data_IF_951577016599
#
_entry.id   IF_951577016599
#
_cell.length_a   1.000
_cell.length_b   1.000
_cell.length_c   1.000
_cell.angle_alpha   90.00
_cell.angle_beta   90.00
_cell.angle_gamma   90.00
#
_symmetry.space_group_name_H-M   'P 1'
#
loop_
_entity.id
_entity.type
_entity.pdbx_description
1 polymer ?
#
# COMPACT_ATOMS: atom_id res chain seq x y z
N UNK A 1 18.27 -25.37 12.66
CA UNK A 1 17.93 -25.19 13.64
C UNK A 1 18.53 -26.32 15.07
N UNK A 2 18.41 -25.14 15.93
CA UNK A 2 18.61 -25.66 17.00
C UNK A 2 17.27 -26.06 18.07
N UNK A 3 16.76 -27.26 18.45
CA UNK A 3 15.69 -27.34 19.16
C UNK A 3 16.04 -27.16 20.86
N UNK A 4 15.25 -26.36 21.91
CA UNK A 4 16.11 -26.33 23.21
C UNK A 4 15.08 -27.74 23.90
N UNK A 5 15.39 -28.74 24.45
CA UNK A 5 14.78 -29.27 25.06
C UNK A 5 15.07 -29.48 26.40
N UNK A 6 14.14 -29.75 27.93
CA UNK A 6 14.34 -29.84 28.99
C UNK A 6 13.38 -31.25 28.89
N UNK A 7 14.35 -31.92 30.19
CA UNK A 7 13.47 -33.40 30.82
C UNK A 7 11.65 -33.90 29.49
N UNK A 8 12.57 -34.50 28.25
CA UNK A 8 11.93 -34.67 27.03
C UNK A 8 10.84 -33.99 26.43
N UNK A 9 10.74 -32.52 27.20
CA UNK A 9 9.47 -31.50 26.50
C UNK A 9 10.46 -30.40 25.45
N UNK A 10 9.86 -30.23 24.81
CA UNK A 10 10.29 -29.08 23.50
C UNK A 10 9.78 -27.53 23.92
N UNK A 11 10.85 -26.60 24.45
CA UNK A 11 10.42 -25.38 24.66
C UNK A 11 10.47 -24.10 24.10
N UNK A 12 11.40 -24.74 22.81
CA UNK A 12 11.60 -23.57 21.80
C UNK A 12 12.70 -24.13 20.92
N UNK A 13 12.98 -23.57 19.32
CA UNK A 13 13.58 -23.23 18.37
C UNK A 13 14.63 -22.44 18.35
N UNK A 14 15.44 -22.13 18.31
CA UNK A 14 16.90 -21.28 17.33
C UNK A 14 16.84 -21.39 16.34
N UNK A 15 16.25 -21.18 14.90
CA UNK A 15 16.46 -20.91 13.76
C UNK A 15 18.01 -20.65 13.69
N UNK A 16 18.53 -21.34 12.61
CA UNK A 16 20.41 -20.37 12.02
C UNK A 16 20.47 -19.48 11.48
N UNK A 17 21.33 -18.97 11.30
CA UNK A 17 21.36 -17.44 10.15
C UNK A 17 20.97 -17.78 8.81
N UNK A 18 20.92 -18.97 8.79
CA UNK A 18 20.96 -19.59 7.25
C UNK A 18 19.22 -19.46 7.11
N UNK A 19 18.27 -20.37 8.05
CA UNK A 19 16.97 -20.41 8.56
C UNK A 19 16.18 -19.12 8.53
N UNK A 20 17.05 -17.97 8.83
CA UNK A 20 16.38 -17.34 9.54
C UNK A 20 16.20 -16.06 8.53
N UNK A 21 17.59 -16.00 7.91
CA UNK A 21 17.52 -15.73 6.32
C UNK A 21 16.70 -16.25 4.97
N UNK A 22 16.13 -17.28 5.58
CA UNK A 22 15.21 -17.99 4.39
C UNK A 22 14.01 -17.78 4.62
N UNK A 23 13.39 -17.41 5.73
CA UNK A 23 12.95 -16.66 6.31
C UNK A 23 12.43 -15.42 6.19
N UNK A 24 12.66 -14.78 6.49
CA UNK A 24 12.77 -13.07 5.63
C UNK A 24 12.55 -12.89 4.64
N UNK A 25 12.96 -14.07 3.89
CA UNK A 25 13.44 -13.82 2.51
C UNK A 25 11.85 -13.91 1.84
N UNK A 26 11.08 -15.14 2.58
CA UNK A 26 9.72 -15.81 2.32
C UNK A 26 8.62 -14.71 2.72
N UNK A 27 8.91 -13.93 3.85
CA UNK A 27 8.17 -13.16 4.43
C UNK A 27 8.28 -11.85 3.18
N UNK A 28 9.51 -11.39 2.91
CA UNK A 28 9.52 -10.46 2.00
C UNK A 28 8.86 -10.58 0.42
N UNK A 29 8.57 -11.86 0.46
CA UNK A 29 8.11 -12.46 -0.89
C UNK A 29 6.63 -12.44 -0.88
N UNK A 30 6.10 -12.71 0.40
CA UNK A 30 4.44 -12.36 0.69
C UNK A 30 4.25 -10.94 0.66
N UNK A 31 4.85 -9.84 1.28
CA UNK A 31 4.51 -8.85 1.28
C UNK A 31 4.39 -8.44 -0.14
N UNK A 32 5.16 -8.76 -1.04
CA UNK A 32 5.53 -8.22 -2.49
C UNK A 32 4.63 -8.83 -3.14
N UNK A 33 4.20 -9.89 -3.01
CA UNK A 33 2.87 -10.45 -3.70
C UNK A 33 1.93 -10.09 -3.14
N UNK A 34 1.63 -9.71 -1.83
CA UNK A 34 0.24 -9.29 -0.93
C UNK A 34 0.20 -7.78 -1.93
N UNK A 35 1.37 -7.00 -1.63
CA UNK A 35 1.38 -5.33 -2.69
C UNK A 35 0.55 -5.35 -3.92
N UNK A 36 1.33 -6.63 -4.79
CA UNK A 36 1.25 -6.34 -6.26
C UNK A 36 -0.70 -6.63 -6.32
N UNK A 37 -1.27 -7.62 -5.46
CA UNK A 37 -2.50 -8.24 -5.75
C UNK A 37 -3.12 -6.83 -4.78
N UNK A 38 -3.05 -5.74 -4.06
CA UNK A 38 -3.61 -4.63 -3.47
C UNK A 38 -3.65 -3.62 -4.40
N UNK A 39 -2.54 -3.56 -5.07
CA UNK A 39 -2.37 -2.48 -6.61
C UNK A 39 -3.18 -2.85 -7.37
N UNK A 40 -3.33 -4.57 -8.08
CA UNK A 40 -4.39 -4.75 -9.09
C UNK A 40 -5.53 -4.42 -8.84
N UNK A 41 -6.47 -4.77 -7.17
CA UNK A 41 -8.11 -4.39 -6.67
C UNK A 41 -7.67 -2.49 -6.86
N UNK A 42 -6.90 -1.70 -6.61
CA UNK A 42 -7.04 -0.42 -6.08
C UNK A 42 -7.16 -0.07 -7.31
N UNK A 43 -6.35 -0.48 -8.36
CA UNK A 43 -5.94 0.55 -9.75
C UNK A 43 -7.87 0.00 -10.70
N UNK A 44 -8.19 -1.20 -10.31
CA UNK A 44 -9.40 -1.56 -10.85
C UNK A 44 -10.83 -0.43 -10.08
N UNK A 45 -10.22 -0.55 -8.63
CA UNK A 45 -11.50 0.53 -8.08
C UNK A 45 -11.46 1.88 -8.59
N UNK A 46 -10.19 2.38 -9.03
CA UNK A 46 -9.87 3.75 -9.03
C UNK A 46 -10.89 4.27 -10.62
N UNK A 47 -10.14 3.15 -11.39
CA UNK A 47 -10.79 2.89 -12.97
C UNK A 47 -12.23 2.69 -12.97
N UNK A 48 -12.83 1.80 -11.94
CA UNK A 48 -14.41 1.84 -11.92
C UNK A 48 -15.22 2.85 -11.28
N UNK A 49 -14.56 3.52 -10.68
CA UNK A 49 -14.91 4.80 -9.78
C UNK A 49 -15.11 6.27 -10.83
N UNK A 50 -13.94 6.54 -11.68
CA UNK A 50 -13.59 6.82 -12.77
C UNK A 50 -14.48 6.55 -13.93
N UNK A 51 -15.01 5.87 -14.32
CA UNK A 51 -15.91 5.22 -15.45
C UNK A 51 -17.86 6.09 -15.27
N UNK A 52 -17.57 4.62 -13.40
CA UNK A 52 -19.36 5.68 -12.88
C UNK A 52 -19.53 6.52 -12.79
N UNK A 53 -19.25 7.49 -12.27
CA UNK A 53 -19.09 8.79 -11.47
C UNK A 53 -18.33 9.86 -12.49
N UNK A 54 -17.81 9.14 -13.38
CA UNK A 54 -17.29 10.96 -14.39
C UNK A 54 -17.37 10.27 -16.00
N UNK A 55 -17.96 9.06 -16.04
CA UNK A 55 -18.16 8.69 -17.58
C UNK A 55 -17.29 8.66 -18.55
N UNK A 56 -15.60 8.23 -18.18
CA UNK A 56 -14.64 8.16 -18.59
C UNK A 56 -15.07 6.46 -19.26
N UNK A 57 -14.59 6.68 -20.64
CA UNK A 57 -14.78 5.79 -21.59
C UNK A 57 -13.49 4.74 -21.55
N UNK A 58 -12.76 3.95 -22.51
CA UNK A 58 -11.71 2.77 -22.37
C UNK A 58 -10.72 3.42 -22.66
N UNK A 59 -10.60 4.60 -23.88
CA UNK A 59 -9.49 5.83 -23.98
C UNK A 59 -9.28 6.18 -22.85
N UNK A 60 -10.11 6.96 -22.17
CA UNK A 60 -9.89 8.34 -21.51
C UNK A 60 -8.61 7.24 -20.13
N UNK A 61 -9.76 5.56 -19.74
CA UNK A 61 -9.32 4.86 -18.48
C UNK A 61 -7.77 4.78 -18.52
N UNK A 62 -7.68 4.08 -20.09
CA UNK A 62 -6.49 3.59 -20.74
C UNK A 62 -5.06 4.64 -20.40
N UNK A 63 -5.92 6.05 -20.66
CA UNK A 63 -4.61 7.01 -20.68
C UNK A 63 -4.61 7.45 -19.19
N UNK A 64 -5.74 7.65 -18.46
CA UNK A 64 -5.52 7.45 -16.42
C UNK A 64 -4.45 6.74 -16.06
N UNK A 65 -4.85 5.17 -16.38
CA UNK A 65 -3.96 3.93 -15.80
C UNK A 65 -2.63 4.06 -16.00
N UNK A 66 -2.30 4.35 -17.62
CA UNK A 66 -0.59 4.89 -17.80
C UNK A 66 0.04 5.96 -17.21
N UNK A 67 -0.73 6.67 -17.13
CA UNK A 67 -0.02 7.69 -15.81
C UNK A 67 -0.05 7.44 -14.75
N UNK A 68 -1.07 6.55 -13.76
CA UNK A 68 -1.35 6.24 -12.19
C UNK A 68 -0.37 5.59 -12.19
N UNK A 69 0.01 4.28 -13.30
CA UNK A 69 1.26 3.32 -13.43
C UNK A 69 2.42 4.12 -12.60
N UNK A 70 2.47 4.41 -13.70
CA UNK A 70 4.27 5.19 -13.60
C UNK A 70 4.07 6.24 -12.52
N UNK A 71 3.55 7.19 -11.65
CA UNK A 71 3.13 7.76 -10.30
C UNK A 71 3.21 6.28 -9.04
N UNK A 72 2.73 5.38 -9.30
CA UNK A 72 2.91 4.42 -8.72
C UNK A 72 4.04 3.48 -8.16
N UNK A 73 4.53 3.28 -9.64
CA UNK A 73 6.28 2.73 -9.45
C UNK A 73 7.15 3.63 -8.79
N UNK A 74 7.23 5.16 -9.16
CA UNK A 74 7.78 6.01 -8.54
C UNK A 74 7.57 6.02 -7.03
N UNK A 75 6.37 5.59 -6.92
CA UNK A 75 5.79 5.58 -5.52
C UNK A 75 6.59 4.37 -4.62
N UNK A 76 6.81 3.37 -4.85
CA UNK A 76 7.66 2.28 -4.89
C UNK A 76 9.10 2.20 -4.79
N UNK A 77 9.50 3.04 -5.80
CA UNK A 77 10.81 3.71 -5.45
C UNK A 77 10.83 4.06 -3.90
N UNK A 78 9.96 5.33 -3.98
CA UNK A 78 10.35 5.93 -3.18
C UNK A 78 10.53 4.98 -1.66
N UNK A 79 9.55 4.01 -1.62
CA UNK A 79 9.77 3.65 -0.11
C UNK A 79 10.65 2.65 -0.41
N UNK A 80 11.52 2.36 -1.39
CA UNK A 80 12.93 1.82 -0.99
C UNK A 80 14.10 2.43 -0.75
N UNK A 81 13.61 3.63 -0.92
CA UNK A 81 14.96 4.73 -0.44
C UNK A 81 14.67 5.18 1.11
N UNK A 82 15.62 4.98 2.22
CA UNK A 82 15.33 5.57 3.22
C UNK A 82 15.13 7.17 3.57
N UNK A 83 15.43 7.94 2.87
CA UNK A 83 15.58 9.28 3.29
C UNK A 83 14.71 10.08 2.87
N UNK A 84 13.60 11.24 3.03
CA UNK A 84 13.71 12.51 2.50
C UNK A 84 12.77 12.98 1.61
N UNK A 85 12.28 12.44 0.45
CA UNK A 85 11.09 12.98 -0.14
C UNK A 85 9.55 13.19 0.44
N UNK A 86 9.63 14.32 0.83
CA UNK A 86 7.85 14.73 0.91
C UNK A 86 6.97 14.78 -0.11
N UNK A 87 5.93 13.61 -0.24
CA UNK A 87 5.25 12.83 -1.40
C UNK A 87 5.07 13.89 -2.46
N UNK A 88 5.55 14.15 -3.37
CA UNK A 88 5.46 15.09 -4.86
C UNK A 88 3.90 15.61 -4.82
N UNK A 89 3.36 14.02 -4.69
CA UNK A 89 1.90 14.20 -5.52
C UNK A 89 0.95 15.01 -4.12
N UNK A 90 1.33 14.56 -3.03
CA UNK A 90 0.69 15.79 -2.25
C UNK A 90 0.88 17.48 -1.62
N UNK A 91 2.16 17.66 -2.16
CA UNK A 91 2.56 18.71 -2.16
C UNK A 91 1.77 19.75 -3.85
N UNK A 92 1.64 19.11 -4.49
CA UNK A 92 1.22 18.98 -5.94
C UNK A 92 0.13 19.79 -5.42
N UNK A 93 -0.80 18.73 -5.28
CA UNK A 93 -2.60 18.80 -4.77
C UNK A 93 -2.51 19.94 -3.68
N UNK A 94 -1.71 19.96 -2.92
CA UNK A 94 -1.97 21.56 -2.48
C UNK A 94 -1.76 22.93 -2.51
N UNK A 95 -0.50 22.92 -3.68
CA UNK A 95 -0.48 23.90 -4.61
C UNK A 95 -2.12 24.42 -5.19
N UNK A 96 -3.08 23.37 -5.36
CA UNK A 96 -3.56 23.80 -6.55
C UNK A 96 -5.29 23.62 -5.69
N UNK A 97 -5.05 23.85 -4.14
CA UNK A 97 -6.26 23.95 -2.95
C UNK A 97 -6.10 22.31 -2.05
N UNK A 98 -6.09 21.04 -2.74
CA UNK A 98 -6.59 20.05 -2.44
C UNK A 98 -5.85 19.04 -1.54
N UNK A 99 -6.42 19.26 -0.44
CA UNK A 99 -5.69 18.48 1.03
C UNK A 99 -6.30 17.82 1.54
N UNK A 100 -5.37 16.46 1.01
CA UNK A 100 -6.10 14.93 1.14
C UNK A 100 -5.96 14.16 2.51
N UNK A 101 -5.19 14.80 3.20
CA UNK A 101 -5.13 14.72 4.67
C UNK A 101 -6.49 15.29 5.48
N UNK A 102 -6.89 16.13 5.27
CA UNK A 102 -7.79 16.87 5.58
C UNK A 102 -8.99 16.31 5.43
N UNK A 103 -9.28 16.00 4.23
CA UNK A 103 -10.52 15.23 3.27
C UNK A 103 -10.52 13.73 3.99
N UNK A 104 -9.60 13.11 4.47
CA UNK A 104 -9.64 11.91 5.30
C UNK A 104 -10.19 12.06 6.65
N UNK A 105 -9.67 13.12 7.03
CA UNK A 105 -9.67 13.14 8.50
C UNK A 105 -11.22 13.85 8.85
N UNK A 106 -11.99 14.38 8.00
CA UNK A 106 -12.97 15.07 7.34
C UNK A 106 -14.19 13.99 7.28
N UNK A 107 -13.46 12.69 6.79
CA UNK A 107 -14.43 10.96 6.14
C UNK A 107 -14.54 10.23 8.16
N UNK A 108 -13.72 10.60 8.67
CA UNK A 108 -13.47 9.88 9.93
C UNK A 108 -14.37 10.12 10.97
N UNK A 109 -14.50 11.23 10.98
CA UNK A 109 -15.45 12.26 12.34
C UNK A 109 -16.92 11.91 11.53
N UNK A 110 -17.50 11.19 12.45
CA UNK A 110 -19.00 10.71 12.05
C UNK A 110 -19.77 12.21 12.38
N UNK A 111 -20.50 12.90 11.36
CA UNK A 111 -21.35 13.71 11.50
C UNK A 111 -22.26 13.46 12.73
N UNK A 112 -21.92 14.25 13.65
CA UNK A 112 -22.84 13.61 15.32
C UNK A 112 -24.23 14.27 15.18
N UNK A 113 -24.68 15.18 13.71
CA UNK A 113 -25.77 15.28 13.28
C UNK A 113 -27.10 14.77 12.76
N UNK A 114 -26.73 13.29 12.18
CA UNK A 114 -27.30 12.20 11.85
C UNK A 114 -27.95 11.26 13.30
N UNK A 115 -27.86 11.73 14.32
CA UNK A 115 -28.97 11.02 15.49
C UNK A 115 -29.53 11.95 16.12
N UNK A 116 -30.87 11.93 15.65
CA UNK A 116 -32.00 12.30 15.87
C UNK A 116 -33.24 11.97 15.08
#
# INVERSE_FOLDING_TARGET
>A
MRIKKAGGKVFGAVLTAAERKAMDMEINRQIVEADRRYANDIDAMVLYTLHVHLGFGKKRLRKFYDAFSAEHDRLIQYYQMPDDYTWLCKEMLKRIGVDVEAWNKERKEPDETEKH
#
